data_IF_554928814592
#
_entry.id   IF_554928814592
#
_cell.length_a   1.000
_cell.length_b   1.000
_cell.length_c   1.000
_cell.angle_alpha   90.00
_cell.angle_beta   90.00
_cell.angle_gamma   90.00
#
_symmetry.space_group_name_H-M   'P 1'
#
loop_
_entity.id
_entity.type
_entity.pdbx_description
1 polymer ?
#
# COMPACT_ATOMS: atom_id res chain seq x y z
N UNK A 1 0.06 26.63 -1.90
CA UNK A 1 1.54 25.07 -1.89
C UNK A 1 1.85 24.51 -0.18
N UNK A 2 0.81 24.85 0.78
CA UNK A 2 0.93 24.64 2.03
C UNK A 2 0.66 23.18 2.49
N UNK A 3 -0.19 22.30 1.84
CA UNK A 3 -0.89 20.67 2.62
C UNK A 3 0.50 20.26 2.42
N UNK A 4 1.66 19.94 1.68
CA UNK A 4 2.48 19.18 1.24
C UNK A 4 3.70 19.57 1.96
N UNK A 5 3.80 20.49 3.28
CA UNK A 5 4.92 20.73 4.05
C UNK A 5 4.62 20.04 5.37
N UNK A 6 3.45 19.68 5.73
CA UNK A 6 3.54 18.75 6.97
C UNK A 6 3.60 17.49 6.86
N UNK A 7 4.18 16.63 7.82
CA UNK A 7 4.26 15.28 7.44
C UNK A 7 3.09 14.25 7.67
N UNK A 8 2.06 14.37 7.71
CA UNK A 8 0.84 14.29 7.48
C UNK A 8 0.58 14.36 5.63
N UNK A 9 1.03 15.73 5.08
CA UNK A 9 0.71 15.82 3.85
C UNK A 9 1.37 15.05 2.79
N UNK A 10 3.09 14.96 3.20
CA UNK A 10 4.28 13.67 2.87
C UNK A 10 3.50 12.63 2.49
N UNK A 11 3.61 12.05 3.72
CA UNK A 11 2.80 10.92 3.73
C UNK A 11 1.44 9.96 2.81
N UNK A 12 0.42 11.41 2.71
CA UNK A 12 -0.41 11.50 2.12
C UNK A 12 0.25 11.46 0.47
N UNK A 13 1.39 12.00 0.19
CA UNK A 13 1.26 11.95 -1.65
C UNK A 13 2.38 10.61 -1.86
N UNK A 14 2.88 10.43 -0.82
CA UNK A 14 3.43 9.16 -1.12
C UNK A 14 2.78 8.01 -1.10
N UNK A 15 1.85 7.68 -0.85
CA UNK A 15 0.44 6.61 -0.91
C UNK A 15 -0.37 7.21 -1.94
N UNK A 16 -0.27 8.50 -2.58
CA UNK A 16 -1.08 8.39 -3.73
C UNK A 16 0.13 8.44 -4.79
N UNK A 17 0.84 8.08 -4.76
CA UNK A 17 1.81 8.08 -6.04
C UNK A 17 1.82 6.86 -6.01
N UNK A 18 1.82 6.12 -4.92
CA UNK A 18 1.83 4.61 -4.91
C UNK A 18 0.56 4.02 -5.20
N UNK A 19 -0.28 4.70 -5.15
CA UNK A 19 -1.62 3.75 -5.47
C UNK A 19 -1.93 4.09 -7.15
N UNK A 20 -1.07 5.29 -7.86
CA UNK A 20 -0.81 5.83 -8.81
C UNK A 20 -0.20 4.55 -9.88
N UNK A 21 1.02 4.58 -9.60
CA UNK A 21 1.59 3.47 -10.12
C UNK A 21 0.77 2.54 -10.33
N UNK A 22 0.34 2.03 -9.26
CA UNK A 22 -0.18 0.68 -9.18
C UNK A 22 -1.37 0.09 -9.96
N UNK A 23 -2.07 1.07 -9.91
CA UNK A 23 -3.50 1.46 -10.94
C UNK A 23 -3.08 1.33 -12.54
N UNK A 24 -1.98 2.55 -12.96
CA UNK A 24 -1.14 2.81 -14.15
C UNK A 24 -0.58 1.29 -14.65
N UNK A 25 -0.27 0.13 -13.71
CA UNK A 25 0.41 -1.04 -13.77
C UNK A 25 -0.73 -2.27 -14.62
N UNK A 26 -2.08 -1.51 -13.66
CA UNK A 26 -3.20 -2.44 -13.83
C UNK A 26 -3.95 -1.89 -15.52
N UNK A 27 -3.61 -0.37 -15.58
CA UNK A 27 -4.60 -0.21 -16.86
C UNK A 27 -3.69 -1.13 -17.68
N UNK A 28 -2.51 -0.84 -17.78
CA UNK A 28 -1.73 -1.01 -19.14
C UNK A 28 -1.81 -2.95 -19.18
N UNK A 29 -1.52 -3.76 -18.22
CA UNK A 29 -2.32 -5.27 -18.17
C UNK A 29 -3.30 -5.50 -19.32
N UNK A 30 -4.12 -4.27 -19.60
CA UNK A 30 -5.77 -4.59 -20.40
C UNK A 30 -4.93 -4.78 -21.83
N UNK A 31 -3.58 -4.09 -22.17
CA UNK A 31 -2.96 -3.77 -23.29
C UNK A 31 -2.16 -5.40 -23.46
N UNK A 32 -1.82 -5.84 -22.69
CA UNK A 32 -1.08 -6.88 -22.74
C UNK A 32 -1.19 -8.20 -21.49
N UNK A 33 -2.27 -8.85 -21.58
CA UNK A 33 -2.74 -9.41 -20.12
C UNK A 33 -1.46 -10.60 -20.30
N UNK A 34 -1.31 -10.59 -18.81
CA UNK A 34 -0.06 -11.36 -18.12
C UNK A 34 -0.84 -12.51 -17.79
N UNK A 35 0.00 -13.75 -17.18
CA UNK A 35 -0.41 -15.54 -17.25
C UNK A 35 -1.06 -15.08 -15.94
N UNK A 36 -1.85 -16.15 -15.47
CA UNK A 36 -2.57 -16.32 -14.38
C UNK A 36 -2.35 -15.42 -12.96
N UNK A 37 -1.03 -15.72 -13.01
CA UNK A 37 0.16 -15.77 -11.46
C UNK A 37 -0.11 -13.69 -11.33
N UNK A 38 0.76 -13.25 -13.08
CA UNK A 38 0.79 -11.92 -12.95
C UNK A 38 -1.05 -11.08 -13.04
N UNK A 39 -1.41 -11.89 -13.49
CA UNK A 39 -3.18 -11.51 -13.55
C UNK A 39 -3.49 -11.20 -12.45
N UNK A 40 -3.18 -12.13 -11.23
CA UNK A 40 -3.93 -11.79 -9.80
C UNK A 40 -2.97 -10.93 -8.65
N UNK A 41 -1.72 -11.04 -9.22
CA UNK A 41 -0.45 -9.92 -8.67
C UNK A 41 -1.18 -8.48 -9.04
N UNK A 42 -1.44 -8.16 -10.39
CA UNK A 42 -1.84 -6.80 -10.79
C UNK A 42 -3.10 -6.73 -10.25
N UNK A 43 -4.07 -7.82 -9.87
CA UNK A 43 -5.19 -7.29 -9.60
C UNK A 43 -5.49 -7.13 -8.13
N UNK A 44 -4.59 -7.83 -7.44
CA UNK A 44 -4.42 -7.54 -5.67
C UNK A 44 -3.80 -6.08 -5.28
N UNK A 45 -2.35 -5.53 -6.45
CA UNK A 45 -1.99 -4.22 -6.26
C UNK A 45 -3.08 -3.39 -6.55
N UNK A 46 -3.94 -3.31 -7.50
CA UNK A 46 -5.00 -2.61 -7.59
C UNK A 46 -6.15 -2.34 -6.93
N UNK A 47 -6.54 -3.33 -6.20
CA UNK A 47 -7.31 -3.18 -5.16
C UNK A 47 -6.60 -2.37 -3.96
N UNK A 48 -5.45 -2.85 -3.78
CA UNK A 48 -4.51 -2.03 -2.48
C UNK A 48 -4.74 -0.42 -3.15
N UNK A 49 -4.25 -0.39 -4.35
CA UNK A 49 -4.05 0.72 -4.42
C UNK A 49 -5.74 1.81 -4.52
N UNK A 50 -7.03 0.81 -4.39
CA UNK A 50 -7.89 1.73 -4.61
C UNK A 50 -8.10 1.97 -2.75
N UNK A 51 -7.72 1.19 -2.19
CA UNK A 51 -7.37 1.49 -0.67
C UNK A 51 -6.24 2.56 -0.41
N UNK A 52 -5.34 2.78 -0.47
CA UNK A 52 -4.77 3.35 -0.59
C UNK A 52 -4.33 4.40 -1.08
N UNK A 53 -5.48 4.82 -1.95
CA UNK A 53 -6.14 6.19 -2.53
C UNK A 53 -7.11 6.64 -1.94
N UNK A 54 -7.90 6.12 -1.10
CA UNK A 54 -8.63 6.60 -0.32
C UNK A 54 -8.39 6.73 0.86
N UNK A 55 -6.82 6.21 1.74
CA UNK A 55 -6.61 6.63 2.53
C UNK A 55 -6.09 7.83 2.37
N UNK A 56 -5.42 8.48 1.49
CA UNK A 56 -4.62 9.16 0.75
C UNK A 56 -5.70 10.57 0.81
N UNK A 57 -6.89 10.33 -0.14
CA UNK A 57 -7.83 11.74 0.12
C UNK A 57 -8.59 11.68 1.36
N UNK A 58 -9.19 10.62 2.19
CA UNK A 58 -9.27 10.70 3.57
C UNK A 58 -8.31 11.64 4.53
N UNK A 59 -7.23 11.19 4.71
CA UNK A 59 -5.96 12.34 5.16
C UNK A 59 -6.17 13.70 4.54
N UNK A 60 -6.56 14.46 3.07
CA UNK A 60 -6.50 15.26 3.01
C UNK A 60 -7.97 16.09 3.09
N UNK A 61 -8.92 15.19 3.56
CA UNK A 61 -10.26 16.04 3.76
C UNK A 61 -10.89 15.95 5.22
N UNK A 62 -9.96 14.84 5.78
CA UNK A 62 -10.02 14.97 7.46
C UNK A 62 -9.49 15.84 8.18
N UNK A 63 -9.36 16.31 9.33
CA UNK A 63 -8.83 16.85 10.44
C UNK A 63 -7.36 15.90 10.48
N UNK A 64 -6.09 16.66 10.62
CA UNK A 64 -5.27 15.75 11.15
C UNK A 64 -5.48 14.85 12.43
N UNK A 65 -5.25 13.85 12.49
CA UNK A 65 -5.02 12.74 13.83
C UNK A 65 -4.34 13.52 14.95
N UNK A 66 -5.00 13.24 16.22
CA UNK A 66 -4.18 14.23 17.48
C UNK A 66 -2.91 13.44 17.57
N UNK A 67 -3.25 12.07 17.31
CA UNK A 67 -1.50 11.17 17.62
C UNK A 67 -1.27 10.40 16.42
N UNK A 68 -0.27 11.19 15.67
CA UNK A 68 0.31 10.39 14.24
C UNK A 68 0.69 9.59 14.42
N UNK A 69 1.73 9.72 15.88
CA UNK A 69 2.71 8.25 15.90
C UNK A 69 2.56 7.29 16.67
N UNK A 70 1.00 7.50 17.05
CA UNK A 70 0.48 6.34 17.46
C UNK A 70 -0.25 5.61 16.53
N UNK A 71 -0.89 6.42 15.48
CA UNK A 71 -1.64 5.81 14.44
C UNK A 71 -0.62 5.21 13.76
N UNK A 72 1.02 5.68 13.00
CA UNK A 72 1.90 5.27 12.44
C UNK A 72 2.11 3.96 12.55
N UNK A 73 2.50 3.47 13.96
CA UNK A 73 2.88 2.65 14.91
C UNK A 73 1.91 1.08 15.27
N UNK A 74 0.65 1.24 15.03
CA UNK A 74 -0.33 0.37 15.11
C UNK A 74 -0.60 -0.12 13.41
N UNK A 75 -0.47 1.20 12.60
CA UNK A 75 -0.09 0.67 10.94
C UNK A 75 1.04 -0.30 10.62
N UNK A 76 1.70 0.50 11.00
CA UNK A 76 2.98 -0.73 11.00
C UNK A 76 3.25 -1.76 11.37
N UNK A 77 2.49 -2.20 12.60
CA UNK A 77 2.23 -3.56 13.14
C UNK A 77 1.06 -4.26 12.09
N UNK A 78 0.59 -4.10 11.65
CA UNK A 78 -0.81 -4.65 10.54
C UNK A 78 0.14 -4.81 9.09
N UNK A 79 1.12 -3.78 8.89
CA UNK A 79 1.98 -4.35 8.06
C UNK A 79 2.93 -5.28 7.90
N UNK A 80 3.25 -5.69 9.31
CA UNK A 80 4.17 -7.01 9.64
C UNK A 80 3.01 -8.28 9.18
N UNK A 81 2.15 -7.70 9.68
CA UNK A 81 0.91 -9.09 9.62
C UNK A 81 0.36 -9.80 7.91
N UNK A 82 0.24 -8.18 7.17
CA UNK A 82 0.16 -8.30 5.73
C UNK A 82 1.62 -9.05 5.26
N UNK A 83 2.35 -8.83 5.56
CA UNK A 83 4.01 -9.46 4.84
C UNK A 83 4.06 -11.33 5.16
N UNK A 84 3.41 -11.45 6.41
CA UNK A 84 3.52 -12.54 7.36
C UNK A 84 2.25 -13.23 6.10
N UNK A 85 0.89 -12.93 5.76
CA UNK A 85 0.12 -13.44 5.23
C UNK A 85 0.28 -13.32 3.87
N UNK A 86 0.87 -12.66 3.66
CA UNK A 86 1.47 -12.49 1.73
C UNK A 86 2.25 -13.46 1.61
N UNK A 87 3.42 -13.80 2.88
CA UNK A 87 4.18 -14.76 2.45
C UNK A 87 4.11 -16.50 2.87
N UNK A 88 2.78 -16.61 3.90
CA UNK A 88 1.81 -17.90 3.52
C UNK A 88 1.33 -18.11 3.10
N UNK A 89 0.96 -17.24 1.31
CA UNK A 89 0.05 -17.65 0.59
C UNK A 89 1.32 -17.80 -0.80
N UNK A 90 2.14 -17.30 -0.71
CA UNK A 90 3.35 -17.70 -1.48
C UNK A 90 3.66 -19.20 -1.76
N UNK A 91 3.24 -19.67 -0.57
CA UNK A 91 3.56 -21.26 -0.35
C UNK A 91 2.37 -22.30 -0.55
N UNK A 92 1.43 -21.22 -1.26
CA UNK A 92 0.00 -21.96 -1.65
C UNK A 92 0.25 -22.44 -2.70
N UNK A 93 -0.40 -24.12 -3.31
CA UNK A 93 -0.15 -24.32 -5.01
C UNK A 93 -0.62 -23.50 -5.79
N UNK A 94 -1.92 -23.10 -6.07
CA UNK A 94 -2.55 -22.21 -7.21
C UNK A 94 -1.79 -21.10 -7.43
N UNK A 95 -1.61 -20.81 -8.49
CA UNK A 95 -0.19 -20.00 -9.27
C UNK A 95 -1.27 -18.80 -8.91
N UNK A 96 -2.50 -18.23 -8.95
CA UNK A 96 -3.82 -17.28 -8.25
C UNK A 96 -3.28 -16.58 -7.11
N UNK A 97 -3.06 -17.98 -6.46
CA UNK A 97 -2.89 -17.14 -5.05
C UNK A 97 -1.48 -17.01 -4.74
N UNK A 98 -0.30 -17.29 -5.35
CA UNK A 98 0.83 -17.07 -5.19
C UNK A 98 1.05 -15.69 -5.69
N UNK A 99 0.37 -14.81 -6.60
CA UNK A 99 -0.24 -13.80 -7.26
C UNK A 99 -0.37 -13.13 -6.50
N UNK A 100 -1.45 -13.43 -5.78
CA UNK A 100 -2.11 -12.67 -4.65
C UNK A 100 -1.00 -12.28 -3.16
N UNK A 101 -0.57 -13.00 -2.90
CA UNK A 101 0.59 -13.59 -1.81
C UNK A 101 1.68 -12.45 -2.20
N UNK A 102 2.33 -12.54 -3.20
CA UNK A 102 3.59 -11.16 -4.04
C UNK A 102 3.37 -10.14 -3.89
N UNK A 103 1.62 -9.72 -3.85
CA UNK A 103 1.02 -8.29 -4.39
C UNK A 103 1.41 -8.18 -2.96
N UNK A 104 0.53 -8.79 -1.86
CA UNK A 104 0.37 -8.45 -0.43
C UNK A 104 1.93 -8.21 0.22
N UNK A 105 3.06 -9.33 -0.12
CA UNK A 105 4.08 -9.23 0.09
C UNK A 105 4.63 -7.22 0.07
N UNK A 106 4.51 -7.33 -1.17
CA UNK A 106 5.36 -5.71 -2.30
C UNK A 106 4.52 -5.28 -1.36
N UNK A 107 3.16 -4.92 -1.11
CA UNK A 107 2.26 -3.68 -0.44
C UNK A 107 2.83 -3.55 1.16
N UNK A 108 2.65 -4.57 1.68
CA UNK A 108 3.14 -5.01 3.33
C UNK A 108 4.09 -4.27 3.63
N UNK A 109 5.33 -4.88 2.50
CA UNK A 109 6.85 -3.95 2.97
C UNK A 109 6.96 -2.60 2.50
N UNK A 110 5.97 -2.15 1.08
CA UNK A 110 6.24 -0.74 1.26
C UNK A 110 5.41 0.07 2.42
N UNK A 111 4.55 -0.26 2.54
CA UNK A 111 3.79 0.37 3.24
C UNK A 111 4.45 0.37 4.94
N UNK A 112 5.16 -0.92 5.12
CA UNK A 112 6.13 -0.89 6.84
C UNK A 112 6.95 0.23 6.52
N UNK A 113 7.62 0.34 5.40
CA UNK A 113 8.94 1.12 4.90
C UNK A 113 8.39 2.65 5.70
N UNK A 114 7.21 2.58 4.82
CA UNK A 114 6.33 4.07 4.62
C UNK A 114 6.04 4.51 6.38
N UNK A 115 5.57 3.46 6.85
CA UNK A 115 4.94 3.86 8.14
C UNK A 115 6.38 4.09 8.84
N UNK A 116 7.48 3.15 9.34
CA UNK A 116 8.60 3.08 9.91
C UNK A 116 8.88 4.61 9.58
N UNK A 117 9.59 4.92 8.65
CA UNK A 117 10.53 6.06 7.98
C UNK A 117 9.20 7.48 8.71
N UNK A 118 8.26 7.60 8.60
CA UNK A 118 7.43 8.87 8.87
C UNK A 118 7.33 8.68 10.26
N UNK A 119 7.28 7.63 10.97
CA UNK A 119 7.07 7.06 12.48
C UNK A 119 8.20 8.09 13.14
N UNK A 120 9.56 7.84 12.93
CA UNK A 120 10.82 8.17 12.74
C UNK A 120 10.97 9.41 12.69
N UNK A 121 9.93 10.08 12.01
CA UNK A 121 10.37 11.31 12.01
C UNK A 121 9.22 12.02 12.55
N UNK A 122 8.19 11.82 13.36
CA UNK A 122 7.21 11.78 14.76
C UNK A 122 7.81 12.43 16.03
N UNK A 123 9.04 11.62 16.09
CA UNK A 123 9.88 12.32 17.56
C UNK A 123 10.96 13.16 17.46
#
# INVERSE_FOLDING_TARGET
MAAFDTLLGQLVAVLFAWALLWLAALTAATVRPPGEWGRAFLVMNGLWAVIDGGIAWYGLVAPPPADLATLLKVSAGLDVLYVLAGVALLTRRPARLKGFGAAVVVQGAFLLVVDVTFWLRTG
#
